data_IF_793660248090
#
_entry.id   IF_793660248090
#
_cell.length_a   1.000
_cell.length_b   1.000
_cell.length_c   1.000
_cell.angle_alpha   90.00
_cell.angle_beta   90.00
_cell.angle_gamma   90.00
#
_symmetry.space_group_name_H-M   'P 1'
#
loop_
_entity.id
_entity.type
_entity.pdbx_description
1 polymer ?
#
# COMPACT_ATOMS: atom_id res chain seq x y z
N UNK A 1 1.82 33.58 21.28
CA UNK A 1 1.93 32.15 20.62
C UNK A 1 3.40 32.32 20.18
N UNK A 2 3.97 31.48 20.53
CA UNK A 2 5.14 31.08 20.61
C UNK A 2 5.73 30.57 19.01
N UNK A 3 6.07 31.27 18.18
CA UNK A 3 6.50 31.19 16.86
C UNK A 3 6.88 30.19 16.23
N UNK A 4 7.76 30.04 16.70
CA UNK A 4 9.02 29.25 16.82
C UNK A 4 8.55 28.11 16.80
N UNK A 5 7.79 27.30 18.30
CA UNK A 5 7.31 26.17 18.32
C UNK A 5 6.14 26.16 17.29
N UNK A 6 5.57 26.44 16.48
CA UNK A 6 4.53 26.61 15.39
C UNK A 6 5.81 26.27 14.33
N UNK A 7 6.27 26.76 13.94
CA UNK A 7 7.24 26.65 13.28
C UNK A 7 7.49 25.08 12.94
N UNK A 8 7.96 24.67 13.98
CA UNK A 8 8.80 23.54 14.72
C UNK A 8 7.45 22.17 14.16
N UNK A 9 6.47 22.70 14.76
CA UNK A 9 5.37 21.83 14.58
C UNK A 9 5.06 21.68 13.07
N UNK A 10 4.80 22.43 12.04
CA UNK A 10 4.67 23.09 10.45
C UNK A 10 5.76 21.89 10.09
N UNK A 11 6.85 21.37 10.66
CA UNK A 11 8.18 21.44 9.53
C UNK A 11 7.77 20.04 9.98
N UNK A 12 7.44 19.38 11.16
CA UNK A 12 7.14 18.11 11.27
C UNK A 12 6.12 17.28 10.46
N UNK A 13 4.92 18.07 10.26
CA UNK A 13 3.91 17.81 9.95
C UNK A 13 4.32 18.35 8.30
N UNK A 14 5.24 18.90 7.26
CA UNK A 14 5.53 18.28 6.40
C UNK A 14 6.49 17.41 6.04
N UNK A 15 7.05 17.18 6.84
CA UNK A 15 8.37 16.18 6.83
C UNK A 15 7.51 14.81 6.72
N UNK A 16 6.88 14.65 7.74
CA UNK A 16 5.46 13.74 7.90
C UNK A 16 4.87 13.29 6.71
N UNK A 17 4.35 14.15 6.08
CA UNK A 17 3.50 14.11 4.87
C UNK A 17 4.35 13.87 3.32
N UNK A 18 5.98 14.24 3.55
CA UNK A 18 6.69 14.18 2.67
C UNK A 18 6.92 12.75 2.25
N UNK A 19 7.30 12.53 3.25
CA UNK A 19 7.85 10.92 4.16
C UNK A 19 6.93 9.99 3.30
N UNK A 20 5.67 10.07 4.14
CA UNK A 20 4.80 9.17 3.25
C UNK A 20 4.50 9.19 2.12
N UNK A 21 4.92 10.63 1.69
CA UNK A 21 4.48 10.54 0.01
C UNK A 21 5.68 9.38 -0.49
N UNK A 22 6.77 9.54 -0.36
CA UNK A 22 7.96 9.12 -0.75
C UNK A 22 8.21 7.84 -0.34
N UNK A 23 7.39 7.37 0.58
CA UNK A 23 7.23 5.72 0.75
C UNK A 23 5.63 5.40 -0.10
N UNK A 24 4.97 5.90 -1.04
CA UNK A 24 4.71 5.33 -2.24
C UNK A 24 5.18 5.20 -3.31
N UNK A 25 4.51 3.89 -3.98
CA UNK A 25 5.00 3.38 -5.26
C UNK A 25 5.05 4.67 -6.20
N UNK A 26 5.87 4.97 -7.35
CA UNK A 26 5.32 5.82 -8.15
C UNK A 26 4.38 5.36 -9.08
N UNK A 27 3.52 6.15 -9.34
CA UNK A 27 2.10 5.63 -10.70
C UNK A 27 2.84 5.14 -11.79
N UNK A 28 3.90 5.46 -12.38
CA UNK A 28 4.63 5.22 -13.60
C UNK A 28 4.80 3.41 -13.31
N UNK A 29 5.88 3.25 -12.06
CA UNK A 29 6.60 2.46 -11.57
C UNK A 29 5.13 1.18 -11.24
N UNK A 30 3.66 1.85 -10.97
CA UNK A 30 2.92 0.98 -10.47
C UNK A 30 2.45 0.38 -11.51
N UNK A 31 2.17 0.64 -12.32
CA UNK A 31 1.59 0.71 -13.77
C UNK A 31 2.28 -0.24 -14.54
N UNK A 32 3.46 -0.08 -14.72
CA UNK A 32 4.62 -0.99 -15.55
C UNK A 32 4.47 -2.32 -14.38
N UNK A 33 4.43 -2.39 -13.35
CA UNK A 33 4.00 -3.76 -12.76
C UNK A 33 2.76 -4.19 -13.04
N UNK A 34 1.70 -3.49 -13.20
CA UNK A 34 0.93 -4.21 -13.49
C UNK A 34 1.01 -4.54 -14.91
N UNK A 35 1.39 -4.13 -15.44
CA UNK A 35 1.04 -4.50 -17.12
C UNK A 35 2.03 -5.97 -16.96
N UNK A 36 2.86 -5.96 -16.28
CA UNK A 36 4.06 -7.59 -15.90
C UNK A 36 3.23 -8.70 -15.05
N UNK A 37 2.13 -8.30 -14.70
CA UNK A 37 0.88 -8.86 -14.03
C UNK A 37 1.27 -9.10 -12.16
N UNK A 38 1.75 -7.85 -11.84
CA UNK A 38 1.68 -7.47 -10.41
C UNK A 38 0.48 -8.05 -10.00
N UNK A 39 0.21 -8.44 -9.09
CA UNK A 39 -1.17 -8.75 -7.72
C UNK A 39 -1.48 -7.61 -7.11
N UNK A 40 -2.76 -7.19 -7.10
CA UNK A 40 -2.87 -5.98 -5.72
C UNK A 40 -3.78 -6.70 -4.61
N UNK A 41 -3.55 -6.39 -3.72
CA UNK A 41 -3.59 -6.48 -2.52
C UNK A 41 -4.17 -5.81 -1.53
N UNK A 42 -5.45 -5.76 -1.13
CA UNK A 42 -6.14 -4.95 -0.34
C UNK A 42 -6.14 -5.60 1.33
N UNK A 43 -5.31 -4.51 2.06
CA UNK A 43 -5.46 -5.06 3.20
C UNK A 43 -6.05 -4.51 4.49
N UNK A 44 -7.72 -3.84 3.62
CA UNK A 44 -8.66 -3.63 4.72
C UNK A 44 -9.39 -4.63 5.11
N UNK A 45 -10.00 -4.43 5.98
CA UNK A 45 -11.48 -5.45 6.49
C UNK A 45 -12.51 -5.60 5.22
N UNK A 46 -12.80 -7.13 5.86
CA UNK A 46 -13.77 -7.35 4.49
C UNK A 46 -14.71 -6.50 4.57
N UNK A 47 -15.52 -6.41 5.59
CA UNK A 47 -16.25 -5.09 5.19
C UNK A 47 -15.93 -3.43 4.45
N UNK A 48 -14.92 -3.29 4.46
CA UNK A 48 -14.34 -2.30 3.74
C UNK A 48 -14.34 -2.71 2.29
N UNK A 49 -13.95 -3.71 2.00
CA UNK A 49 -13.47 -4.04 0.82
C UNK A 49 -14.94 -4.57 0.29
N UNK A 50 -15.99 -4.66 0.40
CA UNK A 50 -17.09 -4.79 0.30
C UNK A 50 -17.79 -3.97 -0.09
N UNK A 51 -17.94 -2.90 0.85
CA UNK A 51 -17.92 -1.15 0.56
C UNK A 51 -17.43 -0.58 -0.85
N UNK A 52 -16.50 -1.03 -1.44
CA UNK A 52 -16.04 -0.76 -2.46
C UNK A 52 -14.43 -0.97 -2.67
N UNK A 53 -14.04 -1.53 -3.97
CA UNK A 53 -13.17 -2.39 -3.46
C UNK A 53 -12.11 -1.57 -5.09
N UNK A 54 -10.89 -1.86 -5.28
CA UNK A 54 -9.73 -2.03 -6.66
C UNK A 54 -10.35 -3.32 -7.64
N UNK A 55 -10.93 -3.13 -9.13
CA UNK A 55 -10.90 -4.17 -9.96
C UNK A 55 -9.99 -5.05 -10.10
N UNK A 56 -10.17 -6.25 -9.61
CA UNK A 56 -8.80 -7.23 -9.79
C UNK A 56 -8.32 -7.36 -8.53
N UNK A 57 -8.86 -6.63 -6.89
CA UNK A 57 -8.16 -6.56 -5.60
C UNK A 57 -8.51 -8.13 -5.25
N UNK A 58 -7.03 -8.62 -4.86
CA UNK A 58 -7.84 -9.80 -3.71
C UNK A 58 -7.58 -9.24 -2.31
N UNK A 59 -8.74 -9.04 -1.15
CA UNK A 59 -8.49 -8.75 0.11
C UNK A 59 -7.97 -9.83 0.71
N UNK A 60 -6.65 -9.68 1.36
CA UNK A 60 -6.40 -9.99 2.67
C UNK A 60 -6.03 -8.94 3.62
N UNK A 61 -7.27 -9.43 4.63
CA UNK A 61 -6.81 -8.23 5.69
C UNK A 61 -5.31 -8.40 6.35
N UNK A 62 -4.88 -7.32 6.96
CA UNK A 62 -3.53 -7.11 7.18
C UNK A 62 -3.34 -8.38 8.45
N UNK A 63 -4.07 -8.67 9.43
CA UNK A 63 -3.88 -9.56 10.47
C UNK A 63 -4.09 -11.15 10.02
N UNK A 64 -3.77 -11.46 8.57
CA UNK A 64 -3.98 -12.07 7.73
C UNK A 64 -3.00 -12.66 7.02
N UNK A 65 -2.40 -11.80 6.76
CA UNK A 65 -1.43 -11.51 5.40
C UNK A 65 -0.27 -12.70 6.45
N UNK A 66 0.23 -12.81 7.56
CA UNK A 66 1.04 -14.40 7.81
C UNK A 66 0.80 -15.28 7.38
N UNK A 67 -0.43 -15.71 7.64
CA UNK A 67 -1.13 -17.22 7.52
C UNK A 67 -1.90 -17.57 5.98
N UNK A 68 -2.50 -16.34 5.18
CA UNK A 68 -2.92 -16.36 4.00
C UNK A 68 -2.18 -15.84 3.06
N UNK A 69 -0.97 -15.02 2.71
CA UNK A 69 -0.58 -14.86 1.81
C UNK A 69 0.48 -16.00 1.14
N UNK A 70 1.18 -16.81 1.70
CA UNK A 70 1.88 -17.80 1.59
C UNK A 70 1.15 -18.93 0.52
N UNK A 71 -0.28 -19.21 1.26
CA UNK A 71 -1.01 -19.99 0.87
C UNK A 71 -1.46 -19.87 -0.69
N UNK A 72 -1.78 -18.53 -0.83
CA UNK A 72 -2.12 -17.91 -2.00
C UNK A 72 -0.98 -17.35 -3.10
N UNK A 73 0.16 -17.07 -2.70
CA UNK A 73 1.14 -16.64 -3.49
C UNK A 73 2.29 -17.26 -3.16
N UNK A 74 2.70 -18.72 -3.91
CA UNK A 74 3.66 -19.09 -3.68
C UNK A 74 5.27 -18.76 -4.02
N UNK A 75 5.10 -18.18 -5.31
CA UNK A 75 6.19 -17.52 -5.74
C UNK A 75 6.98 -16.15 -5.00
N UNK A 76 7.65 -16.59 -4.23
CA UNK A 76 8.10 -14.89 -3.34
C UNK A 76 8.55 -14.36 -4.05
N UNK A 77 8.82 -14.31 -5.76
CA UNK A 77 9.40 -13.03 -6.44
C UNK A 77 8.32 -12.79 -7.13
N UNK A 78 7.31 -13.05 -6.57
CA UNK A 78 5.83 -11.95 -7.39
C UNK A 78 5.75 -10.84 -6.78
N UNK A 79 5.32 -9.50 -7.83
CA UNK A 79 5.57 -8.75 -7.56
C UNK A 79 3.46 -8.53 -6.41
N UNK A 80 3.94 -7.64 -5.19
CA UNK A 80 2.71 -7.67 -4.94
C UNK A 80 2.60 -6.26 -4.78
N UNK A 81 1.61 -5.54 -4.72
CA UNK A 81 0.77 -3.56 -4.94
C UNK A 81 -0.45 -4.03 -3.91
N UNK A 82 0.43 -3.32 -2.56
CA UNK A 82 -0.44 -3.34 -1.41
C UNK A 82 -0.86 -2.03 -1.41
N UNK A 83 -2.87 -1.88 -0.41
CA UNK A 83 -2.94 -0.56 -0.57
C UNK A 83 -4.12 -1.25 0.73
N UNK A 84 -4.41 0.35 1.24
CA UNK A 84 -5.42 0.30 2.42
C UNK A 84 -6.22 1.18 1.75
N UNK A 85 -6.85 1.98 3.56
CA UNK A 85 -7.53 2.73 3.28
C UNK A 85 -6.87 4.43 2.69
N UNK A 86 -6.00 4.77 3.58
CA UNK A 86 -5.19 5.91 3.19
C UNK A 86 -3.26 5.68 3.50
N UNK A 87 -3.16 4.22 3.44
CA UNK A 87 -1.48 3.86 3.18
C UNK A 87 -0.59 3.70 4.52
N UNK A 88 -1.18 3.72 5.68
CA UNK A 88 -0.57 3.22 6.68
C UNK A 88 -0.73 1.34 7.08
N UNK A 89 -1.76 1.22 7.06
CA UNK A 89 -2.21 -0.64 6.88
C UNK A 89 -0.90 -0.94 6.32
N UNK A 90 -0.84 -0.42 4.53
CA UNK A 90 -0.35 -0.69 3.50
C UNK A 90 0.79 -0.89 4.11
N UNK A 91 1.83 0.03 4.11
CA UNK A 91 2.45 0.34 4.76
C UNK A 91 3.15 -0.80 5.32
N UNK A 92 2.47 -0.82 6.56
CA UNK A 92 2.66 -2.10 7.77
C UNK A 92 2.74 -3.44 7.12
N UNK A 93 1.87 -3.52 5.97
CA UNK A 93 1.70 -5.01 5.20
C UNK A 93 3.07 -4.92 4.49
N UNK A 94 3.79 -4.08 4.30
CA UNK A 94 4.73 -4.19 3.10
C UNK A 94 5.86 -4.52 4.25
N UNK A 95 6.48 -4.27 4.89
CA UNK A 95 7.40 -4.54 5.85
C UNK A 95 7.02 -5.86 6.47
N UNK A 96 6.31 -6.23 6.67
CA UNK A 96 5.89 -7.42 7.02
C UNK A 96 6.26 -8.73 6.24
N UNK A 97 5.38 -8.33 4.51
CA UNK A 97 5.74 -9.14 3.83
C UNK A 97 7.21 -9.38 3.19
N UNK A 98 7.95 -8.07 3.59
CA UNK A 98 9.16 -8.53 3.30
C UNK A 98 9.86 -9.18 4.11
N UNK A 99 9.61 -8.94 5.68
CA UNK A 99 10.49 -9.76 6.58
C UNK A 99 9.71 -11.33 6.51
N UNK A 100 8.64 -11.71 5.53
CA UNK A 100 8.24 -13.01 5.38
C UNK A 100 9.22 -13.75 3.84
N UNK A 101 9.68 -12.71 3.65
CA UNK A 101 10.87 -13.27 2.34
C UNK A 101 9.92 -13.06 0.91
N UNK A 102 9.40 -12.00 1.07
CA UNK A 102 9.08 -11.08 -0.37
C UNK A 102 9.31 -10.06 -0.77
N UNK A 103 10.54 -9.58 -1.51
CA UNK A 103 10.80 -8.89 -1.95
C UNK A 103 10.68 -7.49 -2.20
N UNK A 104 9.54 -8.04 -3.59
CA UNK A 104 8.89 -7.10 -4.41
C UNK A 104 7.45 -6.51 -3.71
N UNK A 105 7.74 -6.12 -3.00
CA UNK A 105 6.40 -5.19 -2.18
C UNK A 105 6.40 -4.21 -2.59
N UNK A 106 5.45 -3.23 -2.98
CA UNK A 106 5.16 -1.88 -3.49
C UNK A 106 3.65 -1.41 -2.78
N UNK A 107 3.71 -0.01 -2.21
CA UNK A 107 2.64 0.34 -1.39
C UNK A 107 2.17 1.55 -2.02
N UNK A 108 1.00 1.34 -2.74
CA UNK A 108 -0.19 1.91 -3.75
C UNK A 108 -0.73 2.93 -2.88
N UNK A 109 -0.46 2.86 -1.65
CA UNK A 109 -1.57 3.99 -0.60
C UNK A 109 -2.72 4.15 -0.38
N UNK A 110 -3.76 4.95 -0.70
CA UNK A 110 -5.24 4.90 -0.35
C UNK A 110 -5.70 4.18 -1.37
N UNK A 111 -6.96 4.07 -1.18
CA UNK A 111 -8.31 3.61 -1.74
C UNK A 111 -8.17 4.39 -3.44
N UNK A 112 -8.52 5.74 -3.40
CA UNK A 112 -8.28 6.54 -3.80
C UNK A 112 -7.40 6.59 -4.89
N UNK A 113 -5.68 6.40 -4.32
CA UNK A 113 -4.63 6.46 -5.17
C UNK A 113 -4.57 5.35 -6.32
N UNK A 114 -4.82 4.05 -5.36
CA UNK A 114 -4.56 2.69 -6.09
C UNK A 114 -5.75 2.42 -7.17
N UNK A 115 -7.10 2.69 -6.66
CA UNK A 115 -7.92 2.89 -7.92
C UNK A 115 -7.84 3.71 -9.28
N UNK A 116 -7.09 5.07 -8.97
CA UNK A 116 -6.43 5.53 -10.03
C UNK A 116 -5.22 5.04 -10.85
N UNK A 117 -4.49 4.51 -10.50
CA UNK A 117 -3.72 3.43 -10.86
C UNK A 117 -3.95 2.54 -11.61
N UNK A 118 -4.77 1.89 -10.97
CA UNK A 118 -5.83 0.54 -11.61
C UNK A 118 -6.06 1.12 -13.02
N UNK A 119 -6.63 1.85 -13.13
CA UNK A 119 -7.56 2.71 -13.93
C UNK A 119 -7.26 3.23 -15.01
N UNK A 120 -5.90 3.11 -14.52
CA UNK A 120 -4.55 4.29 -15.94
C UNK A 120 -5.46 5.00 -15.95
N UNK A 121 -5.67 5.95 -14.95
CA UNK A 121 -6.26 7.85 -15.25
C UNK A 121 -4.90 8.50 -14.25
#
# INVERSE_FOLDING_TARGET
MNWPVTIGIVVVIVGFVVFKRLSFVSVEVARKHLAAGALVIDVRSPEEFRSGQVPGAINIPLGDLRDSLPRRVKDKNQVLLVHCLSGGRSGMAKQQLKGMGYPNVFNLGSLGRAQQIVAGK
#
